data_IF_116554496029
#
_entry.id   IF_116554496029
#
_cell.length_a   1.000
_cell.length_b   1.000
_cell.length_c   1.000
_cell.angle_alpha   90.00
_cell.angle_beta   90.00
_cell.angle_gamma   90.00
#
_symmetry.space_group_name_H-M   'P 1'
#
loop_
_entity.id
_entity.type
_entity.pdbx_description
1 polymer ?
#
# COMPACT_ATOMS: atom_id res chain seq x y z
N UNK A 1 -9.83 -2.21 -23.21
CA UNK A 1 -9.61 -1.46 -24.18
C UNK A 1 -8.58 -1.24 -24.90
N UNK A 2 -7.13 -2.17 -24.25
CA UNK A 2 -6.21 -2.01 -24.76
C UNK A 2 -4.69 -0.52 -24.76
N UNK A 3 -5.71 -0.01 -23.98
CA UNK A 3 -4.59 1.03 -23.16
C UNK A 3 -3.24 0.94 -22.32
N UNK A 4 -1.99 1.03 -21.98
CA UNK A 4 -1.40 1.07 -21.40
C UNK A 4 -1.33 2.41 -20.56
N UNK A 5 -0.97 2.58 -19.11
CA UNK A 5 -1.07 3.51 -18.44
C UNK A 5 -0.28 3.43 -16.86
N UNK A 6 0.24 4.73 -16.67
CA UNK A 6 0.94 4.65 -15.13
C UNK A 6 0.35 5.34 -14.31
N UNK A 7 -0.20 5.15 -13.40
CA UNK A 7 -0.57 6.14 -11.92
C UNK A 7 0.03 5.87 -10.51
N UNK A 8 0.23 7.16 -10.62
CA UNK A 8 0.97 7.75 -9.61
C UNK A 8 -0.39 7.68 -8.12
N UNK A 9 0.00 8.03 -7.18
CA UNK A 9 -0.69 8.00 -5.94
C UNK A 9 -1.61 9.49 -6.13
N UNK A 10 -2.74 9.28 -5.50
CA UNK A 10 -3.39 10.28 -5.39
C UNK A 10 -3.19 11.42 -4.85
N UNK A 11 -3.22 12.50 -5.20
CA UNK A 11 -2.69 13.61 -4.33
C UNK A 11 -3.94 14.76 -4.02
N UNK A 12 -4.10 15.39 -3.11
CA UNK A 12 -4.78 16.68 -3.04
C UNK A 12 -4.13 17.69 -3.23
N UNK A 13 -5.01 18.85 -4.08
CA UNK A 13 -4.96 20.03 -4.25
C UNK A 13 -4.99 21.14 -2.65
N UNK A 14 -3.67 21.70 -2.24
CA UNK A 14 -3.36 22.47 -1.34
C UNK A 14 -3.66 23.72 -1.88
N UNK A 15 -3.95 24.70 -1.04
CA UNK A 15 -4.48 25.97 -1.31
C UNK A 15 -3.35 27.30 -0.07
N UNK A 16 -3.19 28.05 -0.73
CA UNK A 16 -2.71 29.33 0.53
C UNK A 16 -4.00 30.22 0.39
N UNK A 17 -4.53 30.41 1.88
CA UNK A 17 -5.21 31.30 2.37
C UNK A 17 -5.02 32.26 3.63
N UNK A 18 -4.75 33.52 3.19
CA UNK A 18 -4.08 34.12 4.32
C UNK A 18 -3.16 33.97 4.87
N UNK A 19 -1.69 33.70 4.09
CA UNK A 19 -0.52 33.19 3.80
C UNK A 19 -1.07 31.89 4.66
N UNK A 20 -1.97 31.09 5.07
CA UNK A 20 -1.55 29.51 5.56
C UNK A 20 -1.54 28.79 4.15
N UNK A 21 -0.50 27.61 4.61
CA UNK A 21 -1.07 26.82 3.82
C UNK A 21 -2.19 25.62 4.29
N UNK A 22 -3.16 25.28 3.62
CA UNK A 22 -4.12 24.99 3.50
C UNK A 22 -4.26 23.28 2.64
N UNK A 23 -5.29 22.14 3.60
CA UNK A 23 -5.77 20.93 3.02
C UNK A 23 -7.37 21.22 2.71
N UNK A 24 -7.53 20.47 1.87
CA UNK A 24 -9.31 20.18 1.65
C UNK A 24 -9.76 19.54 2.94
N UNK A 25 -10.59 19.94 4.29
CA UNK A 25 -11.23 18.50 4.77
C UNK A 25 -12.87 18.09 4.36
N UNK A 26 -12.64 16.85 4.55
CA UNK A 26 -13.93 16.44 4.37
C UNK A 26 -15.26 16.34 5.98
N UNK A 27 -16.21 16.36 6.20
CA UNK A 27 -16.74 15.24 6.92
C UNK A 27 -16.97 14.47 6.63
N UNK A 28 -16.89 13.30 7.49
CA UNK A 28 -17.01 11.76 7.26
C UNK A 28 -17.48 11.26 8.38
N UNK A 29 -18.79 10.64 7.77
CA UNK A 29 -19.94 9.79 8.39
C UNK A 29 -19.28 8.27 8.71
N UNK A 30 -19.51 7.47 9.52
CA UNK A 30 -18.96 5.89 9.83
C UNK A 30 -20.56 5.47 10.83
N UNK A 31 -21.04 4.55 10.49
CA UNK A 31 -22.11 3.71 10.67
C UNK A 31 -21.56 2.31 11.13
N UNK A 32 -21.34 2.20 12.45
CA UNK A 32 -21.11 0.84 12.17
C UNK A 32 -21.87 0.25 13.66
N UNK A 33 -21.48 -1.70 14.03
CA UNK A 33 -21.85 -1.23 15.05
C UNK A 33 -21.25 -1.15 16.55
N UNK A 34 -21.81 -1.30 17.96
CA UNK A 34 -21.26 -0.84 18.44
C UNK A 34 -19.40 -1.00 19.36
N UNK A 35 -19.55 -2.30 18.95
CA UNK A 35 -18.29 -3.21 18.84
C UNK A 35 -17.09 -2.45 18.54
N UNK A 36 -17.48 -2.05 17.23
CA UNK A 36 -15.90 -1.82 16.36
C UNK A 36 -16.10 -0.37 16.33
N UNK A 37 -16.73 -0.03 17.11
CA UNK A 37 -16.34 2.09 17.19
C UNK A 37 -15.30 2.42 17.65
N UNK A 38 -14.84 1.42 18.94
CA UNK A 38 -13.25 2.22 19.53
C UNK A 38 -12.56 1.90 18.26
N UNK A 39 -12.17 0.91 17.10
CA UNK A 39 -11.34 0.97 16.22
C UNK A 39 -11.72 1.60 15.39
N UNK A 40 -12.80 1.87 14.58
CA UNK A 40 -12.96 3.40 13.68
C UNK A 40 -12.69 4.47 14.43
N UNK A 41 -12.53 4.64 15.77
CA UNK A 41 -12.26 6.48 16.05
C UNK A 41 -10.67 6.19 15.98
N UNK A 42 -9.85 5.28 16.26
CA UNK A 42 -8.53 4.80 16.43
C UNK A 42 -7.81 5.24 14.87
N UNK A 43 -8.61 4.25 14.20
CA UNK A 43 -7.86 4.59 12.58
C UNK A 43 -8.11 5.72 11.84
N UNK A 44 -9.67 6.53 12.30
CA UNK A 44 -9.73 7.64 12.36
C UNK A 44 -8.69 9.14 12.21
N UNK A 45 -8.67 9.03 13.77
CA UNK A 45 -7.23 9.65 14.81
C UNK A 45 -6.37 9.57 13.68
N UNK A 46 -5.33 8.92 13.51
CA UNK A 46 -4.25 8.34 12.93
C UNK A 46 -3.96 8.45 12.05
N UNK A 47 -5.08 9.19 11.16
CA UNK A 47 -5.18 9.77 9.68
C UNK A 47 -5.76 11.42 9.81
N UNK A 48 -5.16 11.67 11.32
CA UNK A 48 -5.66 13.19 11.59
C UNK A 48 -7.02 13.56 11.51
N UNK A 49 -8.01 12.47 11.61
CA UNK A 49 -9.67 13.25 11.93
C UNK A 49 -9.72 13.43 12.88
N UNK A 50 -10.84 14.42 13.19
CA UNK A 50 -11.27 14.68 14.89
C UNK A 50 -12.50 14.48 14.82
N UNK A 51 -13.19 13.91 15.87
CA UNK A 51 -14.36 13.33 16.12
C UNK A 51 -15.37 14.40 16.38
N UNK A 52 -16.23 14.77 15.79
CA UNK A 52 -16.90 16.05 15.76
C UNK A 52 -18.42 15.61 16.73
N UNK A 53 -19.25 14.43 15.87
CA UNK A 53 -20.14 13.93 16.84
C UNK A 53 -20.09 12.03 17.15
N UNK A 54 -20.92 11.37 18.32
CA UNK A 54 -20.65 10.10 18.46
C UNK A 54 -22.42 10.17 18.48
N UNK A 55 -23.51 9.31 18.50
CA UNK A 55 -24.85 9.11 18.45
C UNK A 55 -24.72 7.66 18.18
N UNK A 56 -25.53 6.83 19.72
CA UNK A 56 -25.49 5.26 19.51
C UNK A 56 -27.57 5.28 18.82
N UNK A 57 -27.33 4.38 18.44
CA UNK A 57 -28.95 3.74 17.43
C UNK A 57 -29.19 2.67 17.62
N UNK A 58 -30.03 2.04 18.80
CA UNK A 58 -29.42 0.47 19.15
C UNK A 58 -28.10 0.19 19.35
N UNK A 59 -28.15 -0.48 18.76
CA UNK A 59 -26.56 -1.67 18.57
C UNK A 59 -25.77 -1.14 17.64
N UNK A 60 -26.14 0.22 16.64
CA UNK A 60 -25.37 0.76 15.70
C UNK A 60 -25.03 2.21 16.54
N UNK A 61 -23.86 2.33 16.23
CA UNK A 61 -23.16 3.71 16.65
C UNK A 61 -22.96 4.47 15.07
N UNK A 62 -23.59 5.59 15.23
CA UNK A 62 -23.38 6.78 14.26
C UNK A 62 -21.91 7.63 14.56
N UNK A 63 -21.10 7.61 13.82
CA UNK A 63 -19.48 8.49 14.40
C UNK A 63 -18.99 9.34 13.19
N UNK A 64 -19.27 10.62 13.53
CA UNK A 64 -19.15 12.15 12.55
C UNK A 64 -17.58 12.06 13.17
N UNK A 65 -16.76 13.11 11.76
CA UNK A 65 -15.37 13.25 11.97
C UNK A 65 -15.46 14.64 10.75
N UNK A 66 -14.20 15.05 11.35
CA UNK A 66 -13.62 16.01 10.16
C UNK A 66 -11.96 15.12 9.68
N UNK A 67 -11.82 14.92 8.83
CA UNK A 67 -10.61 14.65 8.17
C UNK A 67 -10.48 15.11 7.21
N UNK A 68 -9.34 15.64 7.06
CA UNK A 68 -8.89 15.69 5.95
C UNK A 68 -8.56 14.46 4.62
N UNK A 69 -8.47 15.39 3.32
CA UNK A 69 -9.48 14.52 2.44
C UNK A 69 -8.08 13.71 1.73
N UNK A 70 -6.91 13.70 2.31
CA UNK A 70 -5.80 13.07 1.65
C UNK A 70 -5.64 11.45 2.99
N UNK A 71 -6.69 12.08 4.29
CA UNK A 71 -6.67 10.77 5.11
C UNK A 71 -8.00 9.84 5.07
N UNK A 72 -8.34 9.82 3.57
CA UNK A 72 -9.86 8.83 3.11
C UNK A 72 -9.03 8.06 2.22
N UNK A 73 -8.13 8.57 1.40
CA UNK A 73 -7.69 7.34 0.90
C UNK A 73 -7.16 6.25 0.84
N UNK A 74 -7.48 5.24 0.88
CA UNK A 74 -7.51 3.99 1.37
C UNK A 74 -8.58 3.39 2.48
N UNK A 75 -9.00 4.68 3.62
CA UNK A 75 -9.66 4.31 4.28
C UNK A 75 -11.11 3.24 4.20
N UNK A 76 -11.62 3.72 3.09
CA UNK A 76 -13.33 2.58 3.18
C UNK A 76 -12.74 1.04 2.67
N UNK A 77 -11.42 0.64 2.48
CA UNK A 77 -10.96 -0.93 2.91
C UNK A 77 -10.92 -1.03 3.74
N UNK A 78 -9.67 -0.42 4.77
CA UNK A 78 -9.51 -0.31 6.05
C UNK A 78 -10.67 -0.77 6.77
N UNK A 79 -11.79 0.01 6.80
CA UNK A 79 -12.86 0.05 7.72
C UNK A 79 -13.44 -0.57 7.78
N UNK A 80 -13.95 -1.48 5.98
CA UNK A 80 -14.94 -2.62 5.77
C UNK A 80 -13.99 -3.75 6.24
N UNK A 81 -12.59 -3.40 6.00
CA UNK A 81 -12.09 -5.10 6.74
C UNK A 81 -12.12 -5.54 8.20
N UNK A 82 -11.98 -4.17 8.59
CA UNK A 82 -11.99 -3.64 10.56
C UNK A 82 -13.49 -3.70 11.19
N UNK A 83 -14.45 -3.78 10.33
CA UNK A 83 -16.00 -4.22 10.38
C UNK A 83 -16.84 -5.08 9.82
N UNK A 84 -15.54 -6.18 9.17
CA UNK A 84 -16.12 -7.41 8.70
C UNK A 84 -17.12 -7.05 7.75
N UNK A 85 -17.08 -6.09 7.32
CA UNK A 85 -18.03 -5.62 5.88
C UNK A 85 -18.96 -4.47 6.72
N UNK A 86 -19.50 -4.55 7.61
CA UNK A 86 -20.39 -4.25 8.65
C UNK A 86 -20.35 -2.49 8.26
N UNK A 87 -19.54 -2.00 8.55
CA UNK A 87 -19.83 -0.76 8.15
C UNK A 87 -20.33 0.05 7.08
N UNK A 88 -20.98 1.07 7.35
CA UNK A 88 -21.15 1.93 6.19
C UNK A 88 -21.03 3.56 6.31
N UNK A 89 -19.87 3.77 5.55
CA UNK A 89 -19.08 5.21 5.07
C UNK A 89 -19.47 6.10 3.96
N UNK A 90 -19.98 7.07 4.47
CA UNK A 90 -20.23 8.59 3.65
C UNK A 90 -19.32 9.62 4.10
N UNK A 91 -18.54 10.03 2.65
CA UNK A 91 -18.04 11.67 3.14
C UNK A 91 -18.37 12.63 2.34
N UNK A 92 -18.10 13.73 2.23
CA UNK A 92 -18.70 14.95 1.89
C UNK A 92 -17.60 16.24 1.77
N UNK A 93 -17.17 16.30 0.88
CA UNK A 93 -16.37 18.32 1.19
C UNK A 93 -16.92 19.09 2.18
N UNK A 94 -15.80 19.82 2.79
CA UNK A 94 -16.71 20.61 3.60
C UNK A 94 -15.84 21.81 3.55
N UNK A 95 -15.05 22.14 3.79
CA UNK A 95 -13.76 23.33 3.54
C UNK A 95 -12.35 23.22 3.65
N UNK A 96 -11.85 23.80 3.91
CA UNK A 96 -10.01 23.94 3.81
C UNK A 96 -9.88 24.43 4.62
N UNK A 97 -8.72 24.09 5.63
CA UNK A 97 -8.19 24.46 6.78
C UNK A 97 -7.34 23.94 6.91
N UNK A 98 -6.17 24.62 8.14
CA UNK A 98 -4.55 24.64 7.94
C UNK A 98 -4.34 23.14 7.71
N UNK A 99 -3.28 23.02 7.46
CA UNK A 99 -2.37 21.64 7.32
C UNK A 99 -2.46 21.03 8.54
N UNK A 100 -2.74 19.80 8.83
CA UNK A 100 -2.55 19.22 9.91
C UNK A 100 -1.64 18.16 10.11
N UNK A 101 -0.80 18.11 9.35
CA UNK A 101 1.16 17.23 9.83
C UNK A 101 0.94 16.36 8.58
N UNK A 102 2.06 15.65 8.73
CA UNK A 102 1.81 14.70 7.97
C UNK A 102 0.99 12.58 8.43
N UNK A 103 0.66 12.73 7.65
CA UNK A 103 -0.01 11.44 8.02
C UNK A 103 0.55 9.54 7.32
N UNK A 104 0.93 8.81 8.42
CA UNK A 104 1.73 7.79 8.06
C UNK A 104 0.33 6.83 7.14
N UNK A 105 0.91 6.71 6.22
CA UNK A 105 0.16 6.16 5.41
C UNK A 105 0.39 4.20 5.02
N UNK A 106 1.62 3.83 4.68
CA UNK A 106 2.34 2.82 4.95
C UNK A 106 3.73 2.79 6.09
N UNK A 107 4.09 2.16 6.35
CA UNK A 107 4.86 2.11 7.53
C UNK A 107 6.21 1.31 6.81
N UNK A 108 5.47 0.39 6.19
CA UNK A 108 6.07 -1.31 5.43
C UNK A 108 7.04 -0.56 4.56
N UNK A 109 8.24 -0.67 3.73
CA UNK A 109 9.42 -0.67 2.75
C UNK A 109 8.88 -1.70 1.42
N UNK A 110 9.27 -1.54 0.53
CA UNK A 110 9.15 -2.66 -0.55
C UNK A 110 10.06 -3.32 -1.04
N UNK A 111 9.41 -4.73 -1.50
CA UNK A 111 10.96 -5.20 -1.89
C UNK A 111 11.06 -5.41 -3.59
N UNK A 112 12.21 -4.39 -3.90
CA UNK A 112 11.78 -4.14 -5.01
C UNK A 112 13.38 -4.92 -6.02
N UNK A 113 12.83 -5.57 -7.11
CA UNK A 113 13.69 -6.50 -8.11
C UNK A 113 14.93 -5.73 -8.75
N UNK A 114 16.06 -6.28 -8.33
CA UNK A 114 17.20 -5.67 -8.84
C UNK A 114 17.93 -5.72 -10.21
N UNK A 115 17.09 -6.55 -10.89
CA UNK A 115 17.29 -7.25 -12.40
C UNK A 115 16.15 -7.72 -13.15
N UNK A 116 16.47 -7.44 -14.19
CA UNK A 116 15.03 -8.36 -15.02
C UNK A 116 15.58 -10.02 -15.75
N UNK A 117 14.60 -10.31 -15.50
CA UNK A 117 14.69 -11.98 -15.52
C UNK A 117 13.25 -12.75 -14.71
N UNK A 118 13.31 -13.85 -14.92
CA UNK A 118 11.99 -14.75 -14.38
C UNK A 118 12.19 -14.91 -12.92
N UNK A 119 11.38 -14.46 -12.18
CA UNK A 119 11.13 -15.11 -10.68
C UNK A 119 11.14 -16.57 -10.57
N UNK A 120 12.41 -16.99 -9.91
CA UNK A 120 12.51 -18.78 -9.63
C UNK A 120 12.04 -18.70 -8.03
N UNK A 121 11.06 -20.22 -8.05
CA UNK A 121 10.61 -20.80 -6.56
C UNK A 121 11.66 -20.70 -5.64
N UNK A 122 13.10 -21.08 -6.18
CA UNK A 122 14.19 -21.36 -5.01
C UNK A 122 14.38 -19.92 -4.22
N UNK A 123 14.44 -18.32 -5.30
CA UNK A 123 14.77 -17.47 -4.40
C UNK A 123 13.90 -16.94 -3.81
N UNK A 124 12.28 -17.22 -4.10
CA UNK A 124 10.93 -16.33 -3.11
C UNK A 124 11.41 -17.13 -2.04
N UNK A 125 11.15 -18.31 -1.79
CA UNK A 125 11.47 -19.29 -0.37
C UNK A 125 12.53 -18.94 0.33
N UNK A 126 14.00 -18.49 -0.12
CA UNK A 126 15.10 -17.67 0.74
C UNK A 126 14.78 -16.45 0.92
N UNK A 127 13.70 -15.99 0.77
CA UNK A 127 13.09 -14.36 0.68
C UNK A 127 12.30 -14.26 1.71
N UNK A 128 10.91 -15.01 1.42
CA UNK A 128 9.83 -14.81 2.22
C UNK A 128 9.70 -14.27 3.80
N UNK A 129 10.66 -14.72 4.34
CA UNK A 129 10.86 -14.23 5.84
C UNK A 129 10.86 -12.94 5.48
N UNK A 130 11.31 -12.26 4.52
CA UNK A 130 11.36 -10.92 4.54
C UNK A 130 10.53 -9.49 4.32
N UNK A 131 9.93 -10.61 3.83
CA UNK A 131 8.29 -10.19 3.64
C UNK A 131 6.83 -10.57 2.95
N UNK A 132 6.62 -10.57 1.97
CA UNK A 132 5.16 -10.43 1.39
C UNK A 132 5.13 -10.59 0.01
N UNK A 133 5.19 -11.48 -0.86
CA UNK A 133 5.38 -11.61 -2.34
C UNK A 133 4.20 -10.71 -3.37
N UNK A 134 4.03 -10.05 -4.25
CA UNK A 134 3.26 -9.58 -5.15
C UNK A 134 3.15 -10.35 -6.03
N UNK A 135 4.15 -11.62 -6.25
CA UNK A 135 4.26 -12.19 -7.70
C UNK A 135 4.48 -13.74 -7.38
N UNK A 136 4.44 -14.44 -8.50
CA UNK A 136 4.03 -15.77 -8.21
C UNK A 136 5.78 -16.58 -9.10
N UNK A 137 6.35 -17.25 -8.70
CA UNK A 137 7.34 -18.34 -9.32
C UNK A 137 6.65 -18.32 -10.72
N UNK A 138 8.24 -18.26 -11.96
CA UNK A 138 7.97 -17.90 -13.45
C UNK A 138 7.54 -17.23 -14.15
N UNK A 139 7.19 -16.00 -13.11
CA UNK A 139 6.84 -14.41 -13.20
C UNK A 139 7.66 -14.06 -14.14
N UNK A 140 7.72 -12.83 -15.13
CA UNK A 140 8.44 -11.77 -15.96
C UNK A 140 8.57 -10.88 -14.77
N UNK A 141 9.50 -10.34 -14.15
CA UNK A 141 9.97 -9.24 -13.33
C UNK A 141 10.97 -8.12 -13.89
N UNK A 142 11.09 -7.13 -14.25
CA UNK A 142 11.96 -6.09 -14.38
C UNK A 142 12.69 -5.36 -13.30
N UNK A 143 13.79 -4.62 -13.62
CA UNK A 143 14.25 -3.98 -12.48
C UNK A 143 13.61 -2.98 -12.20
N UNK A 144 13.52 -2.39 -10.73
CA UNK A 144 12.75 -1.46 -10.36
C UNK A 144 11.45 -1.71 -10.28
N UNK A 145 10.65 -2.90 -10.23
CA UNK A 145 9.62 -3.44 -10.28
C UNK A 145 9.57 -3.67 -8.66
N UNK A 146 8.28 -3.16 -7.91
CA UNK A 146 7.85 -3.75 -6.27
C UNK A 146 7.34 -5.29 -6.33
N UNK A 147 7.82 -5.97 -6.41
CA UNK A 147 7.80 -7.35 -6.23
C UNK A 147 7.14 -8.07 -4.81
N UNK A 148 7.00 -7.20 -3.78
CA UNK A 148 6.72 -7.97 -2.39
C UNK A 148 6.71 -5.98 -1.61
N UNK A 149 5.86 -6.81 -0.40
CA UNK A 149 6.58 -5.79 0.91
C UNK A 149 7.11 -6.08 1.99
N UNK A 150 8.34 -5.72 2.21
CA UNK A 150 9.30 -5.97 3.34
C UNK A 150 8.60 -5.34 4.84
N UNK A 151 8.99 -6.17 5.80
CA UNK A 151 8.81 -6.45 7.01
C UNK A 151 9.09 -5.47 7.88
N UNK A 152 9.93 -4.58 7.00
CA UNK A 152 10.65 -2.91 8.11
C UNK A 152 10.38 -1.94 6.95
N UNK A 153 10.73 -0.86 7.93
CA UNK A 153 10.33 0.36 7.21
C UNK A 153 11.02 1.10 6.02
N UNK A 154 12.18 0.02 5.73
CA UNK A 154 13.07 0.74 4.53
C UNK A 154 13.05 -0.39 3.53
N UNK A 155 13.04 0.26 2.15
CA UNK A 155 12.81 -0.71 1.17
C UNK A 155 14.42 -1.32 1.35
N UNK A 156 13.70 -2.68 0.31
CA UNK A 156 14.62 -3.61 0.55
C UNK A 156 15.02 -3.98 -1.36
N UNK A 157 16.18 -3.95 -1.88
CA UNK A 157 16.42 -4.51 -3.37
C UNK A 157 17.13 -5.67 -3.10
N UNK A 158 16.09 -6.90 -3.63
CA UNK A 158 16.37 -7.91 -3.50
C UNK A 158 16.55 -8.72 -5.14
N UNK A 159 17.57 -9.61 -5.44
CA UNK A 159 17.00 -10.88 -6.77
C UNK A 159 16.34 -12.35 -6.24
N UNK A 160 15.42 -11.80 -7.25
CA UNK A 160 14.47 -13.02 -7.31
C UNK A 160 14.49 -13.62 -8.49
N UNK A 161 15.33 -13.53 -9.73
CA UNK A 161 15.70 -14.21 -11.21
C UNK A 161 16.94 -14.74 -10.50
N UNK A 162 17.73 -15.12 -9.38
CA UNK A 162 18.61 -16.02 -9.08
C UNK A 162 18.28 -17.55 -9.13
N UNK A 163 18.70 -18.26 -10.21
CA UNK A 163 18.67 -19.56 -10.09
C UNK A 163 19.04 -20.12 -8.94
N UNK A 164 19.12 -21.38 -8.65
CA UNK A 164 19.72 -22.43 -8.00
C UNK A 164 20.60 -22.95 -8.35
N UNK A 165 22.28 -22.25 -7.91
CA UNK A 165 23.23 -22.83 -8.44
C UNK A 165 23.68 -24.60 -8.51
N UNK A 166 23.18 -24.92 -9.12
CA UNK A 166 23.76 -26.84 -9.24
C UNK A 166 25.02 -26.69 -8.62
N UNK A 167 24.82 -27.33 -7.01
CA UNK A 167 26.09 -28.09 -6.49
C UNK A 167 26.10 -29.54 -6.59
N UNK A 168 27.83 -29.88 -7.25
CA UNK A 168 28.07 -31.39 -6.91
C UNK A 168 27.98 -32.11 -5.80
N UNK A 169 27.01 -32.13 -5.14
CA UNK A 169 27.34 -32.80 -3.55
C UNK A 169 25.94 -33.72 -3.87
N UNK A 170 26.32 -34.95 -3.96
CA UNK A 170 25.91 -36.44 -3.83
C UNK A 170 24.70 -36.23 -2.48
N UNK A 171 24.18 -35.53 -2.75
CA UNK A 171 23.36 -35.75 -1.14
C UNK A 171 21.76 -36.18 -2.13
N UNK A 172 21.57 -37.28 -2.06
CA UNK A 172 20.50 -38.21 -2.72
C UNK A 172 19.28 -38.29 -1.63
N UNK A 173 18.32 -37.33 -1.49
CA UNK A 173 17.25 -37.40 -0.92
C UNK A 173 16.97 -36.18 -0.01
N UNK A 174 16.72 -34.90 -0.31
CA UNK A 174 15.72 -33.82 -0.43
C UNK A 174 15.57 -32.89 -0.98
N UNK A 175 14.75 -33.05 -1.98
CA UNK A 175 14.21 -31.92 -2.69
C UNK A 175 13.43 -31.72 -1.48
N UNK A 176 13.41 -30.51 -0.43
CA UNK A 176 12.66 -29.74 -0.04
C UNK A 176 11.70 -29.13 -0.78
N UNK A 177 10.35 -29.61 -1.26
CA UNK A 177 9.61 -28.85 -1.96
C UNK A 177 9.27 -27.33 -1.40
N UNK A 178 9.70 -26.36 -2.31
CA UNK A 178 9.72 -25.22 -1.77
C UNK A 178 8.10 -24.79 -1.47
N UNK A 179 8.28 -24.34 -0.08
CA UNK A 179 6.80 -24.32 0.54
C UNK A 179 6.59 -22.40 -0.01
N UNK A 180 6.28 -22.39 -0.60
CA UNK A 180 6.29 -20.84 -0.80
C UNK A 180 4.28 -20.44 -0.41
N UNK A 181 4.54 -19.35 0.30
CA UNK A 181 3.33 -18.80 0.80
C UNK A 181 2.61 -17.80 -0.69
N UNK A 182 1.41 -18.26 -0.79
CA UNK A 182 0.61 -17.88 -1.78
C UNK A 182 0.94 -15.72 -1.99
N UNK A 183 0.76 -15.75 -3.06
CA UNK A 183 1.17 -14.42 -3.28
C UNK A 183 0.21 -13.15 -3.01
N UNK A 184 0.17 -11.85 -2.63
CA UNK A 184 -1.07 -11.30 -1.86
C UNK A 184 -1.61 -10.87 -3.25
N UNK A 185 -3.03 -10.66 -3.72
CA UNK A 185 -3.04 -10.14 -4.85
C UNK A 185 -3.97 -8.48 -4.63
N UNK A 186 -3.31 -7.69 -5.15
CA UNK A 186 -3.90 -6.34 -4.56
C UNK A 186 -4.85 -5.97 -5.91
N UNK A 187 -6.39 -5.35 -5.96
CA UNK A 187 -6.93 -4.83 -6.96
C UNK A 187 -6.24 -3.21 -7.13
N UNK A 188 -6.93 -2.77 -8.28
CA UNK A 188 -6.49 -1.52 -8.55
C UNK A 188 -6.67 -0.29 -7.41
N UNK A 189 -7.86 -0.22 -7.06
CA UNK A 189 -7.86 0.43 -6.03
C UNK A 189 -7.08 0.40 -4.64
N UNK A 190 -6.71 -1.12 -4.03
CA UNK A 190 -5.81 -1.05 -3.39
C UNK A 190 -4.19 -1.06 -3.55
N UNK A 191 -3.84 -1.21 -4.83
CA UNK A 191 -2.30 -0.82 -5.83
C UNK A 191 -2.25 0.21 -4.94
N UNK A 192 -3.28 1.39 -5.77
CA UNK A 192 -3.09 3.08 -5.57
C UNK A 192 -3.01 3.08 -3.96
N UNK A 193 -3.87 2.60 -3.13
CA UNK A 193 -4.26 3.13 -1.71
C UNK A 193 -2.39 2.80 -1.46
N UNK A 194 -1.44 1.91 -1.37
CA UNK A 194 -0.64 1.07 -1.26
C UNK A 194 0.87 1.61 -1.77
N UNK A 195 0.92 2.42 -2.85
CA UNK A 195 1.92 2.97 -3.63
C UNK A 195 2.46 3.98 -2.68
N UNK A 196 4.01 4.09 -2.76
CA UNK A 196 4.44 5.47 -1.72
C UNK A 196 4.55 6.73 -2.90
N UNK A 197 4.40 8.12 -2.66
CA UNK A 197 4.90 9.34 -3.27
C UNK A 197 6.11 8.60 -4.96
N UNK A 198 7.16 7.63 -4.50
CA UNK A 198 7.89 7.60 -5.54
C UNK A 198 7.52 6.22 -6.16
N UNK A 199 6.55 5.69 -6.35
CA UNK A 199 6.00 4.38 -6.72
C UNK A 199 5.13 5.17 -7.74
N UNK A 200 4.93 3.86 -8.81
CA UNK A 200 3.91 3.97 -9.58
C UNK A 200 2.80 2.61 -9.95
N UNK A 201 2.01 2.68 -9.91
CA UNK A 201 0.76 1.70 -10.52
C UNK A 201 0.91 1.27 -12.05
N UNK A 202 1.54 0.87 -12.92
CA UNK A 202 1.68 0.55 -14.46
C UNK A 202 0.46 -0.88 -14.35
N UNK A 203 -0.97 -0.09 -15.36
CA UNK A 203 -1.66 -0.89 -15.61
C UNK A 203 -2.11 -1.01 -17.09
N UNK A 204 -1.71 -2.17 -17.38
CA UNK A 204 -1.58 -2.91 -19.28
C UNK A 204 -3.05 -3.88 -19.15
N UNK A 205 -3.32 -4.11 -20.27
CA UNK A 205 -4.76 -5.13 -20.12
C UNK A 205 -4.28 -6.34 -19.73
N UNK A 206 -3.06 -6.96 -19.62
CA UNK A 206 -2.85 -8.15 -19.14
C UNK A 206 -2.19 -8.44 -17.95
N UNK A 207 -1.76 -7.11 -17.26
CA UNK A 207 -1.03 -7.45 -16.13
C UNK A 207 -1.33 -5.80 -15.27
N UNK A 208 -1.33 -5.88 -13.68
CA UNK A 208 -1.05 -4.98 -13.64
C UNK A 208 0.36 -4.52 -12.31
N UNK A 209 1.08 -4.08 -12.48
CA UNK A 209 2.11 -3.93 -11.93
C UNK A 209 2.52 -2.58 -10.84
N UNK A 210 3.19 -3.00 -9.85
CA UNK A 210 3.60 -1.79 -8.98
C UNK A 210 5.38 -1.47 -9.20
N UNK A 211 5.62 -0.01 -9.54
CA UNK A 211 7.00 -0.03 -9.61
C UNK A 211 7.76 1.27 -8.79
N UNK A 212 9.15 1.69 -9.02
CA UNK A 212 9.58 2.56 -8.65
C UNK A 212 9.68 3.45 -9.76
N UNK A 213 9.56 5.23 -9.83
CA UNK A 213 9.63 5.89 -10.43
C UNK A 213 11.09 6.28 -10.86
N UNK A 214 12.21 6.36 -10.50
CA UNK A 214 13.77 5.53 -10.97
C UNK A 214 14.15 4.25 -10.72
N UNK A 215 14.04 3.56 -12.18
CA UNK A 215 13.97 2.24 -11.68
C UNK A 215 15.59 1.87 -11.55
N UNK A 216 16.71 2.18 -12.05
CA UNK A 216 17.99 1.83 -11.69
C UNK A 216 18.19 2.43 -9.77
N UNK A 217 18.77 1.21 -9.66
CA UNK A 217 18.76 1.50 -7.82
C UNK A 217 19.83 2.43 -7.19
N UNK A 218 20.99 2.67 -8.08
CA UNK A 218 22.06 3.67 -8.20
C UNK A 218 21.71 4.85 -8.74
N UNK A 219 20.41 5.05 -8.99
CA UNK A 219 20.03 6.45 -9.71
C UNK A 219 19.35 6.67 -8.01
N UNK A 220 18.75 5.91 -8.22
CA UNK A 220 17.69 6.16 -6.67
C UNK A 220 18.41 6.52 -5.37
N UNK A 221 20.09 5.51 -5.13
CA UNK A 221 20.68 6.53 -3.86
C UNK A 221 21.30 8.22 -4.11
N UNK A 222 21.53 8.03 -5.59
CA UNK A 222 21.98 9.12 -6.00
C UNK A 222 20.68 10.76 -5.49
N UNK A 223 19.80 10.43 -6.12
CA UNK A 223 18.14 11.04 -5.73
C UNK A 223 18.15 10.92 -4.68
N UNK A 224 18.15 10.15 -4.08
CA UNK A 224 18.37 10.16 -2.36
C UNK A 224 18.74 11.49 -1.55
N UNK A 225 20.35 10.90 -2.13
CA UNK A 225 21.23 12.25 -1.93
C UNK A 225 21.43 13.61 -1.63
N UNK A 226 20.77 14.18 -2.52
CA UNK A 226 20.47 15.41 -3.29
C UNK A 226 19.11 16.45 -2.59
#
# INVERSE_FOLDING_TARGET
>A
EGYELQVGQPQVIYKEIDGQHCEPVEELTINVPEEFASKMIDMVTRRKGEMTSMESQGERVNIEFDIPSRGIIGLRTNVLTASQGEAIMAHRFKEYQPYKGDIARRMNGSMIALETGTAFAYSIDKLQDRGKFFIDPGEEVYIGEVVGEHIHDNDLVINVAKAKQLTNTRASGSDDKARIVPRTILSLEEALEYIKADELVEVTPKSMRMRKTILDHNDRKRANKE
#
